data_IF_323050703042
#
_entry.id   IF_323050703042
#
_cell.length_a   1.000
_cell.length_b   1.000
_cell.length_c   1.000
_cell.angle_alpha   90.00
_cell.angle_beta   90.00
_cell.angle_gamma   90.00
#
_symmetry.space_group_name_H-M   'P 1'
#
loop_
_entity.id
_entity.type
_entity.pdbx_description
1 polymer ?
#
# COMPACT_ATOMS: atom_id res chain seq x y z
N UNK A 1 99.72 -25.18 47.08
CA UNK A 1 98.85 -25.15 47.89
C UNK A 1 98.01 -23.59 46.93
N UNK A 2 96.70 -24.06 47.03
CA UNK A 2 95.26 -23.15 46.15
C UNK A 2 96.26 -21.96 45.22
N UNK A 3 95.86 -22.13 43.85
CA UNK A 3 95.93 -21.09 42.68
C UNK A 3 94.54 -19.92 43.28
N UNK A 4 95.12 -19.03 42.23
CA UNK A 4 94.30 -17.46 42.37
C UNK A 4 93.41 -17.74 42.03
N UNK A 5 92.02 -17.15 42.88
CA UNK A 5 90.27 -16.21 42.47
C UNK A 5 90.80 -15.48 41.47
N UNK A 6 91.24 -15.78 40.17
CA UNK A 6 91.04 -14.31 39.02
C UNK A 6 90.07 -14.89 37.61
N UNK A 7 88.51 -15.47 38.00
CA UNK A 7 88.08 -15.32 36.52
C UNK A 7 86.42 -14.83 37.51
N UNK A 8 86.27 -13.59 37.89
CA UNK A 8 84.58 -13.35 37.97
C UNK A 8 84.63 -11.77 37.92
N UNK A 9 85.29 -11.36 36.97
CA UNK A 9 84.69 -9.62 36.97
C UNK A 9 84.19 -9.02 35.84
N UNK A 10 84.05 -9.61 34.67
CA UNK A 10 83.85 -9.80 33.51
C UNK A 10 82.47 -9.12 33.59
N UNK A 11 81.17 -9.35 34.60
CA UNK A 11 79.93 -8.79 34.06
C UNK A 11 79.17 -8.54 35.65
N UNK A 12 80.50 -7.44 36.03
CA UNK A 12 80.01 -6.24 37.20
C UNK A 12 80.14 -5.01 36.98
N UNK A 13 78.86 -4.44 35.91
CA UNK A 13 78.77 -3.52 35.57
C UNK A 13 78.21 -2.65 37.55
N UNK A 14 78.63 -1.81 37.47
CA UNK A 14 78.06 -1.08 38.57
C UNK A 14 76.80 -0.85 38.77
N UNK A 15 76.15 -1.60 40.42
CA UNK A 15 74.86 -1.11 40.28
C UNK A 15 74.34 0.54 40.86
N UNK A 16 75.32 1.48 40.27
CA UNK A 16 75.11 2.59 39.83
C UNK A 16 74.93 2.84 38.18
N UNK A 17 75.66 2.50 37.19
CA UNK A 17 75.84 2.71 36.09
C UNK A 17 74.51 1.82 35.14
N UNK A 18 73.75 0.73 36.08
CA UNK A 18 72.84 0.07 35.65
C UNK A 18 71.70 1.03 36.15
N UNK A 19 71.40 1.93 37.01
CA UNK A 19 70.62 2.95 37.64
C UNK A 19 70.21 3.78 36.44
N UNK A 20 71.43 4.74 36.13
CA UNK A 20 71.77 5.49 34.86
C UNK A 20 71.27 5.39 34.09
N UNK A 21 71.70 4.49 33.28
CA UNK A 21 70.89 3.75 32.24
C UNK A 21 69.18 3.37 32.58
N UNK A 22 69.12 2.77 33.52
CA UNK A 22 67.54 2.53 33.52
C UNK A 22 66.60 3.77 34.04
N UNK A 23 67.34 5.09 33.87
CA UNK A 23 66.64 6.39 34.39
C UNK A 23 66.38 6.83 32.83
N UNK A 24 67.95 7.08 31.59
CA UNK A 24 68.52 7.00 30.60
C UNK A 24 67.09 6.47 29.74
N UNK A 25 67.08 4.88 30.12
CA UNK A 25 65.67 4.37 29.37
C UNK A 25 64.47 4.80 29.58
N UNK A 26 64.16 4.95 30.84
CA UNK A 26 62.99 5.32 31.02
C UNK A 26 62.58 6.98 30.77
N UNK A 27 63.25 7.58 30.75
CA UNK A 27 63.58 8.97 29.80
C UNK A 27 63.31 8.78 28.43
N UNK A 28 63.94 8.14 27.68
CA UNK A 28 64.03 7.99 26.20
C UNK A 28 62.01 7.27 25.60
N UNK A 29 61.89 6.20 26.88
CA UNK A 29 60.25 6.00 26.64
C UNK A 29 59.49 6.77 27.03
N UNK A 30 59.57 7.58 28.07
CA UNK A 30 58.33 8.66 28.48
C UNK A 30 58.56 9.86 26.91
N UNK A 31 59.93 9.81 26.40
CA UNK A 31 60.05 11.13 25.39
C UNK A 31 59.31 10.04 23.83
N UNK A 32 59.13 8.55 24.00
CA UNK A 32 58.79 8.04 22.69
C UNK A 32 57.25 7.68 23.12
N UNK A 33 56.86 7.66 24.32
CA UNK A 33 55.87 7.91 24.73
C UNK A 33 54.60 9.14 24.24
N UNK A 34 55.49 10.01 24.94
CA UNK A 34 54.51 11.15 24.05
C UNK A 34 54.29 11.57 23.08
N UNK A 35 55.78 11.49 22.34
CA UNK A 35 55.81 11.46 20.58
C UNK A 35 54.69 10.90 19.88
N UNK A 36 54.19 9.55 20.31
CA UNK A 36 53.45 8.64 20.00
C UNK A 36 52.53 9.08 19.94
N UNK A 37 51.79 9.69 21.22
CA UNK A 37 50.14 10.46 21.75
C UNK A 37 50.53 11.28 20.87
N UNK A 38 51.02 12.56 20.47
CA UNK A 38 50.85 13.29 19.85
C UNK A 38 50.81 13.13 18.64
N UNK A 39 51.58 12.08 17.49
CA UNK A 39 51.34 11.23 16.70
C UNK A 39 50.03 10.90 16.10
N UNK A 40 49.40 9.91 17.33
CA UNK A 40 47.81 9.81 17.65
C UNK A 40 47.07 11.01 17.94
N UNK A 41 47.06 11.66 18.36
CA UNK A 41 46.27 13.14 18.37
C UNK A 41 46.01 13.35 16.64
N UNK A 42 46.74 13.81 15.94
CA UNK A 42 47.47 14.36 14.79
C UNK A 42 46.10 13.13 13.60
N UNK A 43 46.43 11.90 14.15
CA UNK A 43 45.77 10.75 13.08
C UNK A 43 44.63 10.72 13.40
N UNK A 44 43.77 11.28 14.63
CA UNK A 44 42.44 11.08 15.11
C UNK A 44 41.80 12.39 14.60
N UNK A 45 42.85 13.72 14.25
CA UNK A 45 41.90 14.82 13.52
C UNK A 45 42.24 14.68 11.87
N UNK A 46 43.35 14.23 11.49
CA UNK A 46 42.83 13.83 10.46
C UNK A 46 41.68 12.94 9.55
N UNK A 47 41.50 11.50 10.60
CA UNK A 47 40.54 10.94 9.96
C UNK A 47 39.37 11.49 10.53
N UNK A 48 38.77 12.52 11.28
CA UNK A 48 38.07 13.22 11.41
C UNK A 48 37.67 14.13 10.35
N UNK A 49 38.17 14.87 9.77
CA UNK A 49 38.28 15.30 8.91
C UNK A 49 38.10 14.57 7.44
N UNK A 50 38.88 13.66 7.08
CA UNK A 50 38.89 12.51 6.15
C UNK A 50 37.43 12.32 6.18
N UNK A 51 36.68 11.71 7.47
CA UNK A 51 35.33 11.03 7.58
C UNK A 51 34.25 12.14 7.20
N UNK A 52 34.51 13.58 7.39
CA UNK A 52 33.70 14.90 6.91
C UNK A 52 33.42 14.80 5.79
N UNK A 53 34.56 14.85 5.08
CA UNK A 53 34.85 15.44 3.25
C UNK A 53 34.11 14.08 2.83
N UNK A 54 34.36 12.80 3.52
CA UNK A 54 33.47 11.46 2.73
C UNK A 54 31.91 11.49 2.60
N UNK A 55 31.12 12.21 4.01
CA UNK A 55 29.54 12.46 4.04
C UNK A 55 29.65 13.40 2.87
N UNK A 56 30.41 14.87 2.79
CA UNK A 56 30.14 15.53 2.08
C UNK A 56 30.33 15.33 0.72
N UNK A 57 31.33 14.71 0.55
CA UNK A 57 31.48 13.87 -0.91
C UNK A 57 30.32 13.06 -1.46
N UNK A 58 29.98 12.60 -0.47
CA UNK A 58 28.31 11.61 -0.45
C UNK A 58 27.37 11.98 -1.03
N UNK A 59 27.01 13.29 -0.59
CA UNK A 59 25.99 14.16 -0.10
C UNK A 59 26.18 15.52 -1.83
N UNK A 60 26.82 15.37 -2.21
CA UNK A 60 27.73 16.28 -3.58
C UNK A 60 27.23 15.52 -4.37
N UNK A 61 27.93 14.11 -4.19
CA UNK A 61 27.57 13.54 -5.29
C UNK A 61 26.41 12.87 -5.83
N UNK A 62 25.47 12.47 -4.36
CA UNK A 62 23.92 12.52 -4.58
C UNK A 62 23.29 13.77 -5.22
N UNK A 63 23.63 14.84 -4.53
CA UNK A 63 22.60 16.13 -5.43
C UNK A 63 23.25 16.24 -6.92
N UNK A 64 24.46 16.53 -7.52
CA UNK A 64 24.75 16.41 -8.71
C UNK A 64 24.75 14.97 -9.82
N UNK A 65 24.94 14.00 -9.10
CA UNK A 65 24.34 12.00 -9.81
C UNK A 65 23.75 11.34 -9.76
N UNK A 66 23.12 11.87 -8.28
CA UNK A 66 21.88 11.00 -7.26
C UNK A 66 20.65 11.41 -8.39
N UNK A 67 19.94 10.11 -8.45
CA UNK A 67 18.46 10.25 -9.26
C UNK A 67 17.61 11.57 -8.55
N UNK A 68 17.46 12.15 -9.02
CA UNK A 68 16.56 13.23 -8.47
C UNK A 68 14.68 12.80 -8.48
N UNK A 69 14.57 11.76 -8.34
CA UNK A 69 13.75 10.86 -8.09
C UNK A 69 13.55 10.06 -7.12
N UNK A 70 12.90 9.72 -6.15
CA UNK A 70 12.28 8.98 -4.73
C UNK A 70 12.26 7.45 -5.84
N UNK A 71 13.56 6.93 -6.60
CA UNK A 71 13.11 5.61 -7.61
C UNK A 71 13.47 4.48 -5.97
N UNK A 72 12.24 3.83 -5.67
CA UNK A 72 12.18 2.77 -4.71
C UNK A 72 13.30 2.13 -5.26
N UNK A 73 14.08 0.99 -4.39
CA UNK A 73 14.93 0.00 -4.62
C UNK A 73 14.32 -0.87 -5.73
N UNK A 74 15.13 -1.96 -6.47
CA UNK A 74 14.16 -2.83 -6.81
C UNK A 74 13.73 -4.01 -6.00
N UNK A 75 14.31 -4.10 -5.43
CA UNK A 75 13.64 -4.67 -4.03
C UNK A 75 12.57 -4.60 -3.30
N UNK A 76 12.01 -3.29 -3.62
CA UNK A 76 11.32 -2.79 -2.86
C UNK A 76 9.88 -2.44 -4.24
N UNK A 77 10.29 -2.77 -5.31
CA UNK A 77 9.17 -3.15 -6.44
C UNK A 77 8.75 -4.81 -6.00
N UNK A 78 9.79 -5.41 -5.20
CA UNK A 78 9.01 -6.47 -5.01
C UNK A 78 8.77 -6.72 -3.18
N UNK A 79 7.91 -5.23 -3.19
CA UNK A 79 6.05 -5.32 -2.41
C UNK A 79 4.92 -5.26 -3.66
N UNK A 80 4.67 -6.41 -4.20
CA UNK A 80 3.73 -6.98 -4.66
C UNK A 80 2.45 -7.17 -4.41
N UNK A 81 2.41 -7.26 -2.78
CA UNK A 81 1.34 -8.17 -2.58
C UNK A 81 -0.30 -7.85 -3.70
N UNK A 82 -0.19 -6.82 -4.01
CA UNK A 82 -1.44 -6.78 -5.00
C UNK A 82 -1.66 -7.02 -5.74
N UNK A 83 -0.15 -6.65 -7.21
CA UNK A 83 0.34 -7.29 -8.12
C UNK A 83 -0.13 -8.61 -8.75
N UNK A 84 0.42 -9.43 -7.17
CA UNK A 84 0.17 -10.70 -7.17
C UNK A 84 -1.02 -11.01 -6.91
N UNK A 85 -1.60 -10.46 -6.19
CA UNK A 85 -3.24 -10.92 -6.06
C UNK A 85 -4.20 -10.39 -7.01
N UNK A 86 -3.60 -9.62 -7.60
CA UNK A 86 -4.34 -9.20 -8.92
C UNK A 86 -4.31 -10.50 -10.19
N UNK A 87 -2.76 -10.51 -10.06
CA UNK A 87 -2.20 -11.74 -11.58
C UNK A 87 -2.75 -12.66 -10.70
N UNK A 88 -2.89 -13.15 -9.86
CA UNK A 88 -3.90 -14.50 -9.23
C UNK A 88 -5.10 -14.78 -9.83
N UNK A 89 -5.76 -13.70 -9.35
CA UNK A 89 -7.32 -13.84 -9.43
C UNK A 89 -7.61 -13.66 -11.03
N UNK A 90 -6.98 -13.14 -11.97
CA UNK A 90 -6.54 -13.78 -13.34
C UNK A 90 -6.43 -14.86 -13.20
N UNK A 91 -5.24 -15.52 -12.76
CA UNK A 91 -5.27 -17.12 -13.13
C UNK A 91 -5.95 -17.74 -12.45
N UNK A 92 -7.11 -17.95 -11.33
CA UNK A 92 -7.76 -18.73 -10.99
C UNK A 92 -8.91 -17.97 -12.03
N UNK A 93 -9.53 -17.22 -12.26
CA UNK A 93 -10.07 -16.71 -13.46
C UNK A 93 -10.10 -17.42 -14.88
N UNK A 94 -9.19 -17.75 -15.03
CA UNK A 94 -8.39 -18.58 -16.27
C UNK A 94 -8.91 -19.81 -16.02
N UNK A 95 -8.45 -20.80 -14.55
CA UNK A 95 -7.90 -21.93 -14.12
C UNK A 95 -9.74 -22.39 -13.86
N UNK A 96 -10.48 -21.62 -13.86
CA UNK A 96 -12.05 -21.88 -13.55
C UNK A 96 -12.62 -21.67 -15.24
N UNK A 97 -12.13 -21.53 -15.57
CA UNK A 97 -12.64 -21.27 -17.43
C UNK A 97 -12.34 -22.55 -17.67
N UNK A 98 -11.18 -22.67 -17.65
CA UNK A 98 -10.37 -23.78 -18.12
C UNK A 98 -11.11 -25.02 -17.84
N UNK A 99 -11.24 -25.04 -16.19
CA UNK A 99 -11.92 -26.37 -15.54
C UNK A 99 -13.59 -26.47 -15.74
N UNK A 100 -14.13 -25.85 -16.41
CA UNK A 100 -15.10 -25.30 -16.90
C UNK A 100 -15.51 -26.05 -18.63
N UNK A 101 -14.51 -25.92 -19.06
CA UNK A 101 -14.53 -26.53 -20.75
C UNK A 101 -14.26 -27.80 -20.26
N UNK A 102 -13.32 -28.21 -19.65
CA UNK A 102 -12.99 -29.84 -19.71
C UNK A 102 -14.03 -30.33 -18.91
N UNK A 103 -14.99 -29.73 -17.88
CA UNK A 103 -16.31 -30.70 -17.17
C UNK A 103 -17.31 -31.01 -18.48
N UNK A 104 -16.96 -30.11 -19.87
CA UNK A 104 -18.39 -30.14 -20.85
C UNK A 104 -19.41 -29.63 -20.40
N UNK A 105 -19.21 -28.32 -19.61
CA UNK A 105 -20.68 -27.49 -18.76
C UNK A 105 -20.97 -26.57 -20.47
N UNK A 106 -21.72 -26.65 -20.97
CA UNK A 106 -22.17 -26.24 -22.14
C UNK A 106 -22.40 -24.67 -21.65
N UNK A 107 -22.17 -24.29 -22.46
CA UNK A 107 -22.52 -22.24 -22.49
C UNK A 107 -23.79 -21.96 -22.28
N UNK A 108 -24.96 -22.81 -21.64
CA UNK A 108 -26.11 -22.55 -21.05
C UNK A 108 -25.56 -22.33 -19.16
N UNK A 109 -24.60 -23.21 -18.91
CA UNK A 109 -24.64 -22.61 -17.67
C UNK A 109 -23.48 -21.25 -17.10
N UNK A 110 -22.81 -20.48 -18.20
CA UNK A 110 -22.17 -19.51 -18.35
C UNK A 110 -23.66 -18.18 -18.31
N UNK A 111 -24.19 -18.57 -19.01
CA UNK A 111 -25.37 -17.69 -19.17
C UNK A 111 -26.14 -17.57 -17.03
N UNK A 112 -25.58 -18.66 -16.37
CA UNK A 112 -26.11 -18.49 -15.45
C UNK A 112 -25.06 -17.98 -14.18
N UNK A 113 -23.96 -18.06 -14.46
CA UNK A 113 -22.95 -17.06 -14.06
C UNK A 113 -22.86 -15.82 -14.12
N UNK A 114 -23.27 -15.24 -15.28
CA UNK A 114 -23.57 -14.17 -15.64
C UNK A 114 -25.02 -13.12 -14.95
N UNK A 115 -25.64 -14.28 -13.81
CA UNK A 115 -26.80 -13.56 -12.86
C UNK A 115 -26.06 -13.60 -11.56
N UNK A 116 -25.07 -14.15 -11.60
CA UNK A 116 -24.30 -13.92 -9.96
C UNK A 116 -23.73 -12.04 -10.24
N UNK A 117 -24.08 -11.16 -11.29
CA UNK A 117 -24.05 -9.60 -10.55
C UNK A 117 -25.35 -9.53 -9.95
N UNK A 118 -25.29 -9.71 -8.54
CA UNK A 118 -25.62 -9.09 -7.60
C UNK A 118 -27.21 -9.78 -7.42
N UNK A 119 -27.02 -10.71 -6.55
CA UNK A 119 -27.92 -10.41 -4.94
C UNK A 119 -26.94 -9.61 -3.65
N UNK A 120 -27.69 -8.57 -4.02
CA UNK A 120 -26.71 -7.80 -2.84
C UNK A 120 -27.33 -8.61 -1.76
N UNK A 121 -26.66 -8.67 -0.10
CA UNK A 121 -27.41 -9.36 0.78
C UNK A 121 -28.31 -8.85 1.57
N UNK A 122 -28.90 -9.43 1.94
CA UNK A 122 -30.85 -9.13 2.56
C UNK A 122 -30.44 -7.98 3.66
N UNK A 123 -29.29 -8.58 4.64
CA UNK A 123 -29.25 -7.72 6.03
C UNK A 123 -28.88 -6.34 5.20
N UNK A 124 -28.70 -5.92 4.44
CA UNK A 124 -28.03 -4.43 4.54
C UNK A 124 -29.41 -3.86 4.57
N UNK A 125 -29.21 -2.72 5.21
CA UNK A 125 -30.44 -1.12 4.94
C UNK A 125 -30.75 -1.05 3.71
N UNK A 126 -31.80 -0.94 3.22
CA UNK A 126 -32.46 -0.80 1.90
C UNK A 126 -33.06 0.63 1.93
N UNK A 127 -32.52 1.93 1.23
CA UNK A 127 -33.26 2.71 1.00
C UNK A 127 -33.53 2.95 -0.26
N UNK A 128 -34.81 2.87 0.06
CA UNK A 128 -35.82 3.39 -1.80
C UNK A 128 -35.89 5.07 -2.15
N UNK A 129 -35.40 5.15 -3.26
CA UNK A 129 -35.50 6.43 -4.18
C UNK A 129 -36.69 6.52 -5.36
N UNK A 130 -37.82 7.05 -5.43
CA UNK A 130 -38.94 7.05 -6.63
C UNK A 130 -38.29 8.04 -7.50
N UNK A 131 -37.88 8.13 -8.46
CA UNK A 131 -37.51 8.81 -9.62
C UNK A 131 -39.20 8.93 -10.75
N UNK A 132 -39.44 10.44 -10.39
CA UNK A 132 -41.50 10.42 -10.82
C UNK A 132 -40.78 11.45 -12.48
N UNK A 133 -41.12 11.01 -12.83
CA UNK A 133 -41.40 12.08 -14.59
C UNK A 133 -41.80 13.15 -13.99
N UNK A 134 -41.08 14.52 -14.99
CA UNK A 134 -41.27 16.07 -15.32
C UNK A 134 -42.87 16.69 -14.62
N UNK A 135 -43.91 15.62 -15.04
CA UNK A 135 -45.67 15.29 -14.93
C UNK A 135 -45.73 14.40 -14.61
N UNK A 136 -46.71 14.03 -13.62
CA UNK A 136 -47.92 13.23 -13.13
C UNK A 136 -48.99 13.17 -14.16
N UNK A 137 -49.40 14.76 -14.72
CA UNK A 137 -50.61 15.00 -15.23
C UNK A 137 -50.07 15.00 -17.00
N UNK A 138 -51.01 14.41 -17.54
CA UNK A 138 -51.25 13.85 -19.38
C UNK A 138 -51.02 15.32 -19.96
N UNK A 139 -50.08 15.20 -20.74
CA UNK A 139 -49.92 15.68 -22.16
C UNK A 139 -51.43 16.05 -22.90
N UNK A 140 -52.01 15.32 -23.21
CA UNK A 140 -53.51 15.52 -23.23
C UNK A 140 -54.46 15.87 -22.69
N UNK A 141 -54.41 16.59 -21.21
CA UNK A 141 -55.12 16.98 -20.31
C UNK A 141 -56.05 16.36 -19.84
N UNK A 142 -55.73 14.81 -20.33
CA UNK A 142 -57.07 13.80 -19.42
C UNK A 142 -57.09 13.82 -18.19
N UNK A 143 -56.42 14.18 -17.40
CA UNK A 143 -56.27 14.05 -15.74
C UNK A 143 -55.40 13.60 -15.34
N UNK A 144 -55.23 12.70 -14.20
CA UNK A 144 -53.66 12.31 -13.38
C UNK A 144 -53.56 10.92 -13.76
N UNK A 145 -51.80 10.81 -13.92
CA UNK A 145 -51.19 9.43 -14.82
C UNK A 145 -51.95 8.61 -14.09
N UNK A 146 -51.85 6.68 -14.48
CA UNK A 146 -52.04 6.01 -14.08
C UNK A 146 -50.73 4.91 -14.13
N UNK A 147 -50.27 4.50 -12.73
CA UNK A 147 -49.08 3.70 -12.57
C UNK A 147 -49.50 2.35 -13.34
N UNK A 148 -48.55 1.75 -14.36
CA UNK A 148 -48.86 0.25 -14.88
C UNK A 148 -47.59 -0.68 -14.17
N UNK A 149 -46.40 -0.12 -14.26
CA UNK A 149 -45.71 -0.51 -13.38
C UNK A 149 -44.62 -0.08 -13.25
N UNK A 150 -43.05 -0.31 -12.67
CA UNK A 150 -41.88 0.38 -12.66
C UNK A 150 -40.87 -0.46 -13.11
N UNK A 151 -39.80 0.09 -13.23
CA UNK A 151 -38.60 -0.10 -13.39
C UNK A 151 -37.43 0.21 -12.24
N UNK A 152 -37.27 -1.38 -11.40
CA UNK A 152 -36.12 -1.40 -9.94
C UNK A 152 -34.52 -1.53 -10.00
N UNK A 153 -33.95 -0.51 -10.07
CA UNK A 153 -32.28 -1.02 -10.28
C UNK A 153 -31.94 -0.63 -8.66
N UNK A 154 -31.01 -2.02 -8.12
CA UNK A 154 -30.72 -2.22 -7.05
C UNK A 154 -28.99 -1.91 -7.01
N UNK A 155 -28.25 -1.04 -6.47
CA UNK A 155 -27.37 -0.43 -5.69
C UNK A 155 -26.54 -0.47 -4.91
N UNK A 156 -25.42 -1.05 -4.56
CA UNK A 156 -24.53 -1.23 -3.33
C UNK A 156 -23.96 0.36 -3.05
N UNK A 157 -24.39 1.21 -2.18
CA UNK A 157 -23.85 2.43 -1.83
C UNK A 157 -23.40 2.34 -0.48
N UNK A 158 -22.62 3.49 0.11
CA UNK A 158 -21.93 3.82 1.31
C UNK A 158 -21.91 5.00 1.69
N UNK A 159 -22.73 5.54 3.21
CA UNK A 159 -22.72 7.11 3.78
C UNK A 159 -21.10 6.13 4.61
N UNK A 160 -20.28 7.23 4.98
CA UNK A 160 -19.59 7.30 5.99
C UNK A 160 -19.72 6.07 7.48
N UNK A 161 -20.39 5.48 7.60
CA UNK A 161 -20.55 4.45 8.68
C UNK A 161 -21.40 3.74 8.60
N UNK A 162 -21.56 3.34 7.32
CA UNK A 162 -22.46 1.85 6.94
C UNK A 162 -22.77 2.20 5.53
N UNK A 163 -23.25 0.90 4.75
CA UNK A 163 -23.02 -0.15 3.90
C UNK A 163 -24.42 -0.21 3.58
N UNK A 164 -25.59 0.14 2.65
CA UNK A 164 -26.83 0.00 2.22
C UNK A 164 -26.77 -0.32 0.99
N UNK A 165 -27.77 -0.51 0.61
CA UNK A 165 -28.37 -0.88 -0.72
C UNK A 165 -29.59 0.47 -0.85
N UNK A 166 -29.31 0.93 -2.13
CA UNK A 166 -29.71 2.19 -3.16
C UNK A 166 -30.78 1.61 -3.94
N UNK A 167 -31.88 1.48 -3.68
CA UNK A 167 -33.06 0.97 -4.42
C UNK A 167 -33.62 2.23 -5.51
N UNK A 168 -33.70 2.00 -7.00
CA UNK A 168 -33.87 3.69 -7.99
C UNK A 168 -34.89 2.73 -8.14
N UNK A 169 -36.62 3.40 -7.85
CA UNK A 169 -37.78 3.08 -8.54
C UNK A 169 -37.91 4.03 -9.45
N UNK A 170 -37.93 3.54 -10.61
CA UNK A 170 -38.84 4.39 -11.94
C UNK A 170 -39.77 4.44 -12.43
N UNK A 171 -41.39 4.67 -11.93
CA UNK A 171 -42.65 4.65 -12.14
C UNK A 171 -43.42 4.38 -13.46
N UNK A 172 -43.64 3.83 -14.14
CA UNK A 172 -43.99 3.81 -15.39
C UNK A 172 -45.81 4.36 -15.42
N UNK A 173 -46.18 5.38 -16.36
CA UNK A 173 -47.13 6.12 -16.55
C UNK A 173 -47.67 5.48 -17.89
N UNK A 174 -49.20 5.30 -17.78
CA UNK A 174 -49.65 5.61 -18.98
C UNK A 174 -51.19 6.24 -19.04
N UNK A 175 -51.86 7.20 -20.21
CA UNK A 175 -53.23 6.76 -20.30
C UNK A 175 -53.93 6.16 -20.67
N UNK A 176 -55.08 5.81 -20.05
CA UNK A 176 -55.98 4.72 -19.61
C UNK A 176 -56.82 5.18 -21.08
N UNK A 177 -57.39 6.34 -21.13
CA UNK A 177 -58.43 7.76 -21.80
C UNK A 177 -57.90 7.34 -23.46
N UNK A 178 -56.98 7.53 -23.79
CA UNK A 178 -56.23 7.64 -24.76
C UNK A 178 -55.29 7.36 -25.58
N UNK A 179 -55.13 5.68 -24.98
CA UNK A 179 -53.96 4.71 -25.60
C UNK A 179 -52.49 5.34 -25.72
N UNK A 180 -52.12 6.60 -24.80
CA UNK A 180 -50.79 7.38 -25.25
C UNK A 180 -49.54 7.03 -24.69
N UNK A 181 -48.69 6.88 -24.90
CA UNK A 181 -47.71 6.66 -24.73
C UNK A 181 -47.10 6.75 -23.58
N UNK A 182 -46.34 5.50 -23.08
CA UNK A 182 -45.61 5.23 -21.59
C UNK A 182 -44.66 6.14 -21.34
N UNK A 183 -45.01 7.25 -20.11
CA UNK A 183 -43.95 8.55 -19.89
C UNK A 183 -43.42 7.46 -18.35
N UNK A 184 -42.15 7.77 -18.66
CA UNK A 184 -41.14 7.37 -17.38
C UNK A 184 -40.30 8.31 -17.20
N UNK A 185 -39.83 8.90 -15.60
CA UNK A 185 -38.18 9.46 -15.32
C UNK A 185 -37.38 8.49 -16.46
N UNK A 186 -36.26 9.51 -16.90
CA UNK A 186 -35.01 9.40 -17.81
C UNK A 186 -34.36 8.39 -16.55
N UNK A 187 -33.54 7.37 -17.43
CA UNK A 187 -32.71 6.56 -16.41
C UNK A 187 -31.54 7.59 -16.18
N UNK A 188 -31.04 7.61 -14.53
CA UNK A 188 -29.60 8.09 -14.46
C UNK A 188 -28.03 7.42 -15.15
N UNK A 189 -27.57 8.41 -15.45
CA UNK A 189 -26.21 8.44 -16.00
C UNK A 189 -25.92 7.79 -15.17
N UNK A 190 -24.76 6.77 -14.79
CA UNK A 190 -23.65 5.95 -13.85
C UNK A 190 -22.43 6.02 -14.41
N UNK A 191 -21.12 6.19 -13.85
CA UNK A 191 -20.05 6.15 -14.33
C UNK A 191 -19.34 4.64 -14.56
N UNK A 192 -20.13 3.75 -14.50
CA UNK A 192 -19.80 2.05 -14.76
C UNK A 192 -21.71 1.72 -15.18
N UNK A 193 -21.89 2.12 -16.58
CA UNK A 193 -23.06 1.10 -17.00
C UNK A 193 -23.32 -0.29 -16.23
N UNK A 194 -24.76 -0.04 -15.74
CA UNK A 194 -25.12 -1.66 -15.21
C UNK A 194 -24.07 -1.93 -13.83
N UNK A 195 -23.09 -0.99 -13.60
CA UNK A 195 -22.20 -1.22 -12.08
C UNK A 195 -23.04 -1.59 -11.08
N UNK A 196 -23.05 -2.36 -10.50
CA UNK A 196 -23.43 -3.19 -8.86
C UNK A 196 -22.71 -1.97 -8.31
N UNK A 197 -21.87 -1.21 -7.93
CA UNK A 197 -21.67 -0.38 -6.62
C UNK A 197 -22.30 1.40 -7.16
N UNK A 198 -22.85 2.05 -6.27
CA UNK A 198 -23.09 3.51 -6.91
C UNK A 198 -21.69 4.21 -6.52
N UNK A 199 -21.46 5.72 -7.02
CA UNK A 199 -20.54 6.37 -7.24
C UNK A 199 -19.96 7.14 -5.94
N UNK A 200 -20.88 6.67 -4.92
CA UNK A 200 -20.35 7.02 -3.63
C UNK A 200 -19.37 6.02 -3.44
N UNK A 201 -19.73 4.30 -3.46
CA UNK A 201 -19.13 3.23 -3.18
C UNK A 201 -17.48 3.31 -3.90
N UNK A 202 -17.85 3.58 -4.79
CA UNK A 202 -16.49 3.93 -5.89
C UNK A 202 -15.65 4.50 -5.58
N UNK A 203 -15.78 5.99 -5.26
CA UNK A 203 -15.15 6.59 -4.64
C UNK A 203 -14.82 6.64 -3.40
N UNK A 204 -15.56 5.97 -2.22
CA UNK A 204 -15.09 5.34 -0.84
C UNK A 204 -13.79 4.15 -1.40
N UNK A 205 -13.96 3.45 -2.25
CA UNK A 205 -12.62 2.57 -2.31
C UNK A 205 -11.58 3.11 -2.59
N UNK A 206 -11.55 4.41 -3.85
CA UNK A 206 -10.54 5.01 -4.20
C UNK A 206 -9.61 5.68 -3.37
N UNK A 207 -10.41 6.49 -2.33
CA UNK A 207 -10.12 7.49 -1.78
C UNK A 207 -9.34 6.47 -0.66
N UNK A 208 -9.81 5.02 -0.02
CA UNK A 208 -9.39 4.15 0.88
C UNK A 208 -8.11 3.87 0.20
N UNK A 209 -7.57 3.34 -0.85
CA UNK A 209 -6.71 2.83 -1.62
C UNK A 209 -5.56 3.60 -2.20
N UNK A 210 -6.01 5.16 -2.38
CA UNK A 210 -5.15 5.93 -2.76
C UNK A 210 -4.67 7.20 -1.78
N UNK A 211 -6.03 7.61 -0.89
CA UNK A 211 -5.76 8.79 -0.18
C UNK A 211 -5.16 7.92 0.82
N UNK A 212 -5.78 6.71 1.72
CA UNK A 212 -5.76 6.48 3.21
C UNK A 212 -4.66 5.56 2.90
N UNK A 213 -3.97 5.06 1.75
CA UNK A 213 -2.86 4.08 1.39
C UNK A 213 -3.75 2.46 2.15
N UNK A 214 -4.37 2.40 2.20
CA UNK A 214 -5.23 1.41 2.86
C UNK A 214 -5.68 0.31 1.11
N UNK A 215 -4.69 -1.28 1.71
CA UNK A 215 -4.98 -2.10 0.27
C UNK A 215 -5.95 -2.57 0.51
N UNK A 216 -6.17 -3.18 -1.08
CA UNK A 216 -7.79 -4.08 -1.42
C UNK A 216 -7.96 -4.99 -0.55
N UNK A 217 -7.13 -6.39 -0.05
CA UNK A 217 -7.37 -6.95 0.76
C UNK A 217 -7.51 -6.66 2.25
N UNK A 218 -6.81 -5.60 2.23
CA UNK A 218 -7.32 -5.06 4.23
C UNK A 218 -8.70 -4.23 4.16
N UNK A 219 -9.64 -3.84 2.81
CA UNK A 219 -10.59 -2.80 2.50
C UNK A 219 -11.54 -4.14 2.60
N UNK A 220 -11.32 -5.31 1.75
CA UNK A 220 -12.01 -6.79 1.78
C UNK A 220 -12.47 -7.28 2.83
N UNK A 221 -11.37 -7.11 3.68
CA UNK A 221 -11.87 -7.97 5.46
C UNK A 221 -12.86 -6.72 6.04
N UNK A 222 -12.56 -5.77 5.92
CA UNK A 222 -13.41 -3.97 6.85
C UNK A 222 -14.89 -4.50 6.15
N UNK A 223 -14.93 -4.63 4.86
CA UNK A 223 -16.31 -4.78 4.15
C UNK A 223 -16.98 -6.02 4.37
N UNK A 224 -16.07 -6.72 4.84
CA UNK A 224 -16.49 -8.25 4.93
C UNK A 224 -17.53 -8.17 6.02
N UNK A 225 -19.15 -9.17 6.15
CA UNK A 225 -19.75 -8.94 7.11
C UNK A 225 -19.34 -9.82 8.37
N UNK A 226 -19.18 -8.76 9.27
CA UNK A 226 -18.77 -8.66 10.68
C UNK A 226 -19.27 -10.37 10.76
N UNK A 227 -19.57 -10.94 11.44
CA UNK A 227 -20.51 -12.26 12.72
C UNK A 227 -20.82 -11.32 13.12
N UNK A 228 -22.04 -10.80 12.97
CA UNK A 228 -23.38 -10.82 13.77
C UNK A 228 -23.77 -11.36 14.49
N UNK A 229 -23.43 -11.85 15.70
CA UNK A 229 -24.05 -12.80 16.84
C UNK A 229 -25.36 -11.93 17.23
#
# INVERSE_FOLDING_TARGET
>A
MAPSAQTCSTWRMSTATLRDENERLKALLAQTQAALSEHQAALATSEEARRRLEVILGELRREKFGAKSEKLRPDQYHLPLEDVEIAQGVLDAAQEKVAAVIRGRSRASDQDRHRNRGCLPAHLPQVERILEPASTFYPCGCGAMTKIGEDVSKRLDVIPAQWRVLVTSRPKYICRRCSGSVVQAHAPEHVVPGGLPTEAAIAQVIVFKFGDHTPFYRQAEIYAPGDST
#
